data_IF_138787722122
#
_entry.id   IF_138787722122
#
_cell.length_a   1.000
_cell.length_b   1.000
_cell.length_c   1.000
_cell.angle_alpha   90.00
_cell.angle_beta   90.00
_cell.angle_gamma   90.00
#
_symmetry.space_group_name_H-M   'P 1'
#
loop_
_entity.id
_entity.type
_entity.pdbx_description
1 polymer ?
#
# COMPACT_ATOMS: atom_id res chain seq x y z
N UNK A 1 -7.25 -3.11 -24.30
CA UNK A 1 -6.34 -4.56 -23.80
C UNK A 1 -7.68 -4.88 -22.96
N UNK A 2 -8.06 -6.06 -23.35
CA UNK A 2 -9.11 -7.02 -22.28
C UNK A 2 -8.19 -7.35 -20.86
N UNK A 3 -8.66 -6.63 -20.49
CA UNK A 3 -9.10 -6.60 -19.00
C UNK A 3 -9.86 -7.74 -18.88
N UNK A 4 -8.51 -8.89 -17.84
CA UNK A 4 -9.98 -9.89 -17.65
C UNK A 4 -10.36 -9.73 -15.85
N UNK A 5 -11.53 -8.98 -16.39
CA UNK A 5 -12.74 -8.61 -15.72
C UNK A 5 -13.65 -9.78 -15.26
N UNK A 6 -13.68 -10.54 -14.08
CA UNK A 6 -14.99 -11.28 -13.96
C UNK A 6 -14.34 -11.69 -12.75
N UNK A 7 -13.52 -12.06 -12.06
CA UNK A 7 -12.96 -12.69 -10.83
C UNK A 7 -12.44 -12.22 -10.00
N UNK A 8 -13.58 -11.78 -8.74
CA UNK A 8 -12.99 -11.40 -7.72
C UNK A 8 -12.43 -12.23 -6.48
N UNK A 9 -11.40 -12.08 -6.50
CA UNK A 9 -10.72 -12.69 -5.19
C UNK A 9 -10.90 -12.13 -4.27
N UNK A 10 -10.71 -13.49 -3.22
CA UNK A 10 -11.10 -12.85 -1.76
C UNK A 10 -9.57 -12.84 -1.23
N UNK A 11 -8.93 -11.58 -1.33
CA UNK A 11 -7.96 -11.22 -0.97
C UNK A 11 -7.92 -10.72 0.61
N UNK A 12 -6.77 -11.29 1.51
CA UNK A 12 -6.21 -10.78 2.52
C UNK A 12 -5.52 -9.27 2.49
N UNK A 13 -5.90 -8.53 3.15
CA UNK A 13 -5.53 -7.33 3.19
C UNK A 13 -4.83 -6.74 4.70
N UNK A 14 -3.47 -6.37 4.77
CA UNK A 14 -2.67 -5.90 6.30
C UNK A 14 -2.48 -4.22 5.86
N UNK A 15 -3.09 -3.52 6.65
CA UNK A 15 -3.17 -2.04 6.42
C UNK A 15 -1.91 -1.53 7.53
N UNK A 16 -1.31 -0.88 7.20
CA UNK A 16 -0.41 -0.28 8.36
C UNK A 16 0.18 0.99 8.29
N UNK A 17 -0.22 1.65 9.16
CA UNK A 17 0.08 2.73 9.11
C UNK A 17 1.89 2.89 9.92
N UNK A 18 2.39 4.18 9.11
CA UNK A 18 3.93 4.43 9.35
C UNK A 18 3.82 5.27 10.03
N UNK A 19 4.20 5.73 11.50
CA UNK A 19 4.48 6.75 12.13
C UNK A 19 4.73 6.83 13.32
N UNK A 20 5.40 7.65 13.68
CA UNK A 20 5.64 7.65 15.01
C UNK A 20 4.78 8.69 16.13
N UNK A 21 3.75 9.09 15.61
CA UNK A 21 2.78 10.07 16.15
C UNK A 21 1.43 9.64 16.33
N UNK A 22 1.08 8.89 15.64
CA UNK A 22 -0.18 8.42 15.12
C UNK A 22 -0.40 6.92 16.55
N UNK A 23 -1.65 6.83 16.84
CA UNK A 23 -2.07 6.41 17.52
C UNK A 23 -3.70 5.71 16.68
N UNK A 24 -4.00 4.46 17.44
CA UNK A 24 -5.29 3.70 16.78
C UNK A 24 -6.21 4.43 16.75
N UNK A 25 -6.56 5.57 18.09
CA UNK A 25 -7.31 6.59 18.03
C UNK A 25 -7.58 7.84 17.38
N UNK A 26 -6.10 7.98 16.43
CA UNK A 26 -6.13 9.30 16.08
C UNK A 26 -5.72 9.36 14.22
N UNK A 27 -5.30 8.12 14.11
CA UNK A 27 -4.93 7.75 12.92
C UNK A 27 -6.10 7.33 11.95
N UNK A 28 -6.43 8.71 11.47
CA UNK A 28 -7.64 8.82 10.36
C UNK A 28 -7.42 8.14 8.88
N UNK A 29 -6.05 8.19 8.53
CA UNK A 29 -5.83 7.76 7.30
C UNK A 29 -5.87 6.10 6.81
N UNK A 30 -4.72 5.55 8.42
CA UNK A 30 -5.35 4.32 8.34
C UNK A 30 -6.57 3.58 8.27
N UNK A 31 -7.28 4.21 9.18
CA UNK A 31 -9.23 4.06 9.33
C UNK A 31 -9.43 3.89 8.15
N UNK A 32 -9.38 5.40 7.42
CA UNK A 32 -9.90 5.66 6.14
C UNK A 32 -9.85 4.48 4.84
N UNK A 33 -8.90 4.07 4.73
CA UNK A 33 -8.16 2.74 3.97
C UNK A 33 -9.43 1.86 4.37
N UNK A 34 -8.96 1.42 5.66
CA UNK A 34 -9.59 0.07 6.15
C UNK A 34 -10.92 -0.03 5.80
N UNK A 35 -11.85 0.88 6.33
CA UNK A 35 -13.09 1.15 5.88
C UNK A 35 -13.42 1.20 4.88
N UNK A 36 -12.39 1.67 3.61
CA UNK A 36 -13.11 1.51 2.56
C UNK A 36 -12.51 0.31 1.53
N UNK A 37 -11.41 -0.81 2.06
CA UNK A 37 -11.71 -1.66 2.07
C UNK A 37 -12.49 -2.90 2.30
N UNK A 38 -13.12 -2.53 3.33
CA UNK A 38 -14.18 -3.24 4.35
C UNK A 38 -14.81 -3.59 3.57
N UNK A 39 -15.44 -2.79 2.62
CA UNK A 39 -17.01 -2.61 1.68
C UNK A 39 -16.80 -3.42 0.33
N UNK A 40 -16.01 -4.09 0.09
CA UNK A 40 -15.35 -4.85 -1.13
C UNK A 40 -14.15 -6.12 -1.01
N UNK A 41 -14.20 -6.25 0.44
CA UNK A 41 -13.22 -7.29 1.17
C UNK A 41 -13.20 -7.50 2.05
N UNK A 42 -13.56 -9.08 2.79
CA UNK A 42 -14.31 -9.57 4.23
C UNK A 42 -12.95 -9.48 5.37
N UNK A 43 -11.25 -9.42 4.41
CA UNK A 43 -10.49 -10.02 5.45
C UNK A 43 -9.27 -8.66 5.47
N UNK A 44 -9.41 -7.91 6.32
CA UNK A 44 -8.56 -6.56 6.29
C UNK A 44 -8.19 -6.45 7.96
N UNK A 45 -6.96 -6.54 7.44
CA UNK A 45 -6.13 -6.10 9.11
C UNK A 45 -5.42 -5.04 9.06
N UNK A 46 -5.09 -4.22 10.59
CA UNK A 46 -4.90 -2.92 10.11
C UNK A 46 -3.99 -2.59 11.75
N UNK A 47 -2.90 -2.67 11.63
CA UNK A 47 -1.65 -1.58 12.57
C UNK A 47 -1.05 -0.28 12.33
N UNK A 48 -0.07 -0.68 13.64
CA UNK A 48 0.44 1.06 13.50
C UNK A 48 2.11 0.80 13.36
N UNK A 49 3.33 0.76 12.86
CA UNK A 49 4.35 0.94 13.03
C UNK A 49 5.05 2.42 13.14
N UNK A 50 6.77 2.23 13.67
CA UNK A 50 7.09 3.40 13.72
C UNK A 50 7.40 3.69 12.52
N UNK A 51 8.02 4.62 12.56
CA UNK A 51 9.25 5.22 11.15
C UNK A 51 10.81 4.62 11.05
N UNK A 52 10.31 3.34 11.20
CA UNK A 52 12.11 2.20 11.39
C UNK A 52 12.11 1.29 10.42
N UNK A 53 13.03 1.07 9.98
CA UNK A 53 12.85 0.11 8.70
C UNK A 53 12.95 -1.77 9.62
N UNK A 54 13.53 -1.71 10.61
CA UNK A 54 13.12 -3.24 11.10
C UNK A 54 11.38 -3.43 11.69
N UNK A 55 10.56 -2.33 12.23
CA UNK A 55 9.47 -2.28 12.42
C UNK A 55 8.67 -2.61 11.03
N UNK A 56 9.08 -1.61 10.24
CA UNK A 56 8.06 -1.76 9.20
C UNK A 56 8.29 -3.28 8.25
N UNK A 57 9.65 -4.19 8.26
CA UNK A 57 9.74 -5.14 7.52
C UNK A 57 9.48 -6.51 8.90
N UNK A 58 9.50 -6.00 9.92
CA UNK A 58 9.07 -7.22 10.47
C UNK A 58 7.48 -7.17 10.59
N UNK A 59 7.04 -6.10 10.32
CA UNK A 59 5.40 -6.31 10.26
C UNK A 59 5.35 -7.03 9.06
N UNK A 60 5.88 -7.01 7.94
CA UNK A 60 5.84 -7.35 6.78
C UNK A 60 5.71 -9.07 6.60
N UNK A 61 7.04 -9.12 7.16
CA UNK A 61 8.00 -10.52 7.38
C UNK A 61 6.73 -11.60 8.17
N UNK A 62 6.47 -10.97 9.80
CA UNK A 62 5.31 -11.71 10.11
C UNK A 62 4.22 -11.95 9.52
N UNK A 63 3.57 -11.20 8.57
CA UNK A 63 2.45 -11.33 8.50
C UNK A 63 2.40 -11.74 7.11
N UNK A 64 3.02 -12.43 6.08
CA UNK A 64 3.72 -12.06 5.16
C UNK A 64 3.03 -13.41 3.97
N UNK A 65 2.66 -14.97 5.11
CA UNK A 65 1.81 -16.00 4.82
C UNK A 65 0.83 -16.14 4.97
N UNK A 66 0.01 -15.25 5.66
CA UNK A 66 -1.29 -14.88 5.58
C UNK A 66 -2.13 -13.76 5.19
N UNK A 67 -1.43 -12.56 4.47
CA UNK A 67 -1.99 -11.90 3.87
C UNK A 67 -1.58 -11.73 2.17
N UNK A 68 -2.03 -11.56 1.21
CA UNK A 68 -2.39 -11.30 0.06
C UNK A 68 -1.57 -9.75 -0.37
N UNK A 69 -2.04 -8.52 0.36
CA UNK A 69 -1.82 -6.96 0.01
C UNK A 69 -1.69 -6.80 1.20
N UNK A 70 -0.39 -5.75 1.12
CA UNK A 70 0.04 -4.87 2.01
C UNK A 70 -0.21 -3.21 1.60
N UNK A 71 -0.15 -2.88 2.45
CA UNK A 71 -0.67 -0.96 2.26
C UNK A 71 0.19 -0.09 3.36
N UNK A 72 1.28 0.30 3.30
CA UNK A 72 1.82 1.27 4.22
C UNK A 72 1.58 2.20 3.70
N UNK A 73 0.96 3.48 5.01
CA UNK A 73 0.65 4.33 4.97
C UNK A 73 1.52 5.04 5.59
N UNK A 74 2.38 6.46 4.82
CA UNK A 74 3.24 7.01 5.89
C UNK A 74 4.70 7.06 5.21
N UNK A 75 5.78 7.86 5.99
CA UNK A 75 6.82 8.03 5.75
C UNK A 75 7.46 7.54 4.48
N UNK A 76 6.91 8.70 3.28
CA UNK A 76 7.08 8.31 2.23
C UNK A 76 7.51 9.78 1.40
N UNK A 77 7.25 11.01 2.64
CA UNK A 77 8.13 12.42 1.92
C UNK A 77 9.72 12.48 1.93
N UNK A 78 9.92 13.59 1.81
CA UNK A 78 11.79 13.81 1.62
C UNK A 78 12.44 14.14 2.81
N UNK A 79 11.75 13.70 4.19
CA UNK A 79 12.53 13.81 4.93
C UNK A 79 13.04 13.21 5.03
N UNK A 80 14.33 13.14 5.82
CA UNK A 80 15.38 11.61 6.60
C UNK A 80 14.48 9.94 7.54
N UNK A 81 13.39 10.74 8.09
CA UNK A 81 12.77 9.67 8.47
C UNK A 81 11.30 8.98 7.15
N UNK A 82 11.30 9.61 6.13
CA UNK A 82 10.48 9.16 5.29
C UNK A 82 11.04 7.56 4.64
N UNK A 83 11.40 6.75 5.36
CA UNK A 83 11.84 5.27 4.83
C UNK A 83 11.63 4.37 4.05
N UNK A 84 10.22 4.18 4.33
CA UNK A 84 8.64 3.53 3.90
C UNK A 84 9.11 2.85 2.68
N UNK A 85 9.10 3.29 1.65
CA UNK A 85 9.72 3.10 0.25
C UNK A 85 10.92 2.62 0.31
N UNK A 86 11.73 3.26 0.73
CA UNK A 86 13.08 3.05 0.33
C UNK A 86 13.64 1.59 1.06
N UNK A 87 12.79 1.61 2.47
CA UNK A 87 12.97 -0.21 3.04
C UNK A 87 12.27 -1.29 2.50
N UNK A 88 10.95 -1.01 1.45
CA UNK A 88 10.29 -2.22 1.21
C UNK A 88 11.37 -2.30 -0.29
N UNK A 89 11.90 -1.24 -1.12
CA UNK A 89 12.09 -1.05 -2.22
C UNK A 89 13.75 -2.15 -2.11
N UNK A 90 13.97 -2.17 -0.78
CA UNK A 90 15.73 -3.22 -0.30
C UNK A 90 14.99 -4.52 -0.62
N UNK A 91 14.12 -4.66 -0.45
CA UNK A 91 13.56 -6.34 -0.70
C UNK A 91 12.78 -6.77 -1.55
N UNK A 92 12.20 -6.41 -2.66
CA UNK A 92 11.29 -5.82 -3.32
C UNK A 92 11.99 -7.19 -4.67
N UNK A 93 11.22 -7.76 -5.17
CA UNK A 93 11.65 -8.75 -6.61
C UNK A 93 11.44 -7.77 -7.00
N UNK A 94 10.29 -6.61 -7.53
CA UNK A 94 10.35 -5.91 -9.36
C UNK A 94 9.58 -4.92 -8.14
N UNK A 95 9.76 -3.72 -8.79
CA UNK A 95 8.97 -2.19 -8.53
C UNK A 95 8.22 -1.80 -9.79
N UNK A 96 6.71 -1.33 -9.69
CA UNK A 96 6.19 -1.63 -10.80
C UNK A 96 5.98 0.07 -10.52
N UNK A 97 7.02 1.01 -11.58
CA UNK A 97 6.71 2.18 -11.50
C UNK A 97 5.74 3.11 -11.86
N UNK A 98 4.80 2.80 -12.88
CA UNK A 98 3.28 3.07 -13.30
C UNK A 98 2.47 3.38 -11.94
N UNK A 99 2.18 2.64 -11.15
CA UNK A 99 1.51 3.00 -9.99
C UNK A 99 1.37 4.36 -9.61
N UNK A 100 2.89 4.91 -9.16
CA UNK A 100 3.50 5.79 -8.64
C UNK A 100 2.97 7.22 -9.74
N UNK A 101 3.43 7.00 -10.94
CA UNK A 101 3.32 8.10 -12.13
C UNK A 101 1.89 8.09 -12.00
N UNK A 102 0.47 6.70 -12.12
CA UNK A 102 -0.36 7.31 -12.40
C UNK A 102 -1.07 7.88 -11.46
N UNK A 103 -0.59 7.53 -10.00
CA UNK A 103 -1.19 8.41 -8.78
C UNK A 103 -0.83 10.00 -8.90
N UNK A 104 0.53 10.53 -9.20
CA UNK A 104 1.21 11.51 -9.11
C UNK A 104 0.16 12.56 -10.26
N UNK A 105 0.02 11.93 -11.35
CA UNK A 105 -1.04 12.64 -12.32
C UNK A 105 -2.26 12.77 -11.90
N UNK A 106 -3.29 11.66 -11.24
CA UNK A 106 -4.41 11.67 -11.02
C UNK A 106 -4.41 12.48 -9.13
N UNK A 107 -3.47 12.57 -8.61
CA UNK A 107 -3.41 13.72 -7.71
C UNK A 107 -3.23 15.01 -7.51
N UNK A 108 -2.88 15.30 -8.76
CA UNK A 108 -2.83 16.76 -9.36
C UNK A 108 -2.02 17.74 -8.81
N UNK A 109 -2.05 18.64 -9.29
CA UNK A 109 -1.17 20.01 -8.18
C UNK A 109 0.80 19.18 -8.06
N UNK A 110 1.79 20.29 -7.76
CA UNK A 110 3.33 19.87 -7.58
C UNK A 110 3.42 19.09 -6.33
N UNK A 111 2.79 19.01 -5.22
CA UNK A 111 2.85 18.49 -4.02
C UNK A 111 3.46 16.73 -4.16
N UNK A 112 2.14 16.09 -5.22
CA UNK A 112 2.36 14.83 -5.04
C UNK A 112 3.95 14.59 -5.72
N UNK A 113 4.47 15.11 -6.45
CA UNK A 113 5.64 14.97 -7.21
C UNK A 113 6.90 14.97 -6.30
N UNK A 114 6.76 15.48 -4.89
CA UNK A 114 7.64 15.46 -3.65
C UNK A 114 7.13 13.84 -2.99
N UNK A 115 6.29 13.81 -2.93
CA UNK A 115 5.83 12.60 -1.95
C UNK A 115 5.81 11.44 -2.87
N UNK A 116 6.39 10.05 -2.30
CA UNK A 116 6.47 8.58 -2.73
C UNK A 116 5.04 8.06 -2.38
N UNK A 117 4.64 7.34 -3.74
CA UNK A 117 3.29 6.34 -3.82
C UNK A 117 4.19 5.36 -4.98
N UNK A 118 3.90 4.08 -4.37
CA UNK A 118 4.79 3.14 -4.94
C UNK A 118 4.47 1.80 -4.91
N UNK A 119 4.67 0.77 -5.92
CA UNK A 119 3.87 -0.72 -6.09
C UNK A 119 5.02 -1.51 -6.36
N UNK A 120 5.30 -2.76 -4.83
CA UNK A 120 6.53 -3.35 -5.02
C UNK A 120 5.81 -4.60 -5.18
N UNK A 121 6.45 -5.69 -5.71
CA UNK A 121 5.94 -7.27 -5.58
C UNK A 121 7.44 -8.13 -5.27
N UNK A 122 7.14 -8.89 -3.86
CA UNK A 122 7.93 -9.63 -3.10
C UNK A 122 7.41 -11.03 -2.90
N UNK A 123 7.78 -11.98 -3.22
CA UNK A 123 7.54 -13.40 -2.84
C UNK A 123 5.34 -13.36 -3.14
N UNK A 124 5.57 -13.23 -4.30
CA UNK A 124 4.14 -13.23 -4.70
C UNK A 124 3.15 -12.70 -3.79
N UNK A 125 3.62 -11.54 -3.25
CA UNK A 125 2.33 -10.59 -2.48
C UNK A 125 2.54 -9.08 -3.12
N UNK A 126 1.74 -8.28 -2.71
CA UNK A 126 1.52 -7.23 -3.65
C UNK A 126 1.68 -6.41 -2.37
N UNK A 127 2.61 -5.20 -2.38
CA UNK A 127 3.36 -4.11 -1.40
C UNK A 127 2.53 -2.45 -2.51
N UNK A 128 1.68 -1.90 -1.43
CA UNK A 128 1.49 -0.43 -1.77
C UNK A 128 2.47 0.38 -0.64
N UNK A 129 2.78 1.43 -0.83
CA UNK A 129 3.59 2.52 -0.29
C UNK A 129 3.00 3.90 -0.74
N UNK A 130 2.22 4.29 0.12
CA UNK A 130 1.06 5.52 -0.01
C UNK A 130 1.51 6.47 1.23
N UNK A 131 1.46 7.72 0.59
CA UNK A 131 1.40 9.20 1.40
C UNK A 131 0.52 8.66 2.74
N UNK A 132 0.72 9.78 3.65
CA UNK A 132 0.58 9.52 5.04
C UNK A 132 -0.86 10.51 4.78
N UNK A 133 -1.43 11.55 3.87
CA UNK A 133 -2.23 12.31 3.80
C UNK A 133 -3.87 11.80 3.76
N UNK A 134 -4.70 11.92 4.88
CA UNK A 134 -5.98 11.32 4.57
C UNK A 134 -6.30 11.90 2.63
N UNK A 135 -5.87 12.83 2.46
CA UNK A 135 -6.64 12.78 1.08
C UNK A 135 -6.37 12.14 0.11
N UNK A 136 -5.43 11.31 0.12
CA UNK A 136 -4.31 10.47 -0.75
C UNK A 136 -5.25 9.33 -0.54
N UNK A 137 -5.80 8.81 0.18
CA UNK A 137 -6.47 7.38 0.27
C UNK A 137 -7.41 7.50 -0.50
N UNK A 138 -8.67 7.89 -0.42
CA UNK A 138 -9.59 7.69 -1.69
C UNK A 138 -8.69 7.32 -3.28
N UNK A 139 -8.03 8.32 -3.47
CA UNK A 139 -7.34 8.14 -4.69
C UNK A 139 -6.26 6.45 -4.84
N UNK A 140 -5.84 6.79 -4.02
CA UNK A 140 -5.37 5.69 -3.96
C UNK A 140 -5.82 4.24 -3.67
N UNK A 141 -7.36 4.02 -3.01
CA UNK A 141 -7.94 3.32 -2.97
C UNK A 141 -8.77 3.12 -4.12
N UNK A 142 -9.11 3.91 -5.13
CA UNK A 142 -9.60 3.72 -6.44
C UNK A 142 -8.85 3.21 -7.55
N UNK A 143 -7.43 3.75 -7.59
CA UNK A 143 -6.60 2.72 -8.22
C UNK A 143 -6.29 1.46 -7.91
N UNK A 144 -5.89 1.36 -6.66
CA UNK A 144 -6.19 -0.21 -5.93
C UNK A 144 -7.11 -1.09 -6.65
N UNK A 145 -8.48 -0.56 -5.98
CA UNK A 145 -9.29 -1.57 -6.36
C UNK A 145 -9.49 -2.33 -7.88
N UNK A 146 -9.37 -1.28 -8.89
CA UNK A 146 -9.26 -1.41 -10.11
C UNK A 146 -8.14 -2.47 -10.57
N UNK A 147 -6.94 -2.34 -9.84
CA UNK A 147 -5.75 -3.54 -10.42
C UNK A 147 -5.78 -4.61 -9.85
N UNK A 148 -6.03 -4.58 -8.54
CA UNK A 148 -5.43 -5.45 -7.56
C UNK A 148 -5.83 -7.10 -8.45
N UNK A 149 -6.75 -7.62 -8.98
CA UNK A 149 -7.42 -8.58 -8.87
C UNK A 149 -6.49 -9.38 -10.16
N UNK A 150 -6.22 -8.14 -10.98
CA UNK A 150 -5.43 -8.61 -12.32
C UNK A 150 -3.88 -8.70 -11.83
N UNK A 151 -3.62 -7.99 -11.14
CA UNK A 151 -1.79 -8.39 -10.55
C UNK A 151 -1.88 -9.32 -9.58
N UNK A 152 -2.71 -9.78 -8.68
CA UNK A 152 -3.15 -10.61 -8.14
C UNK A 152 -3.30 -11.73 -9.08
N UNK A 153 -3.66 -12.15 -10.20
CA UNK A 153 -3.35 -13.36 -11.02
C UNK A 153 -2.24 -13.45 -11.86
N UNK A 154 -1.74 -12.17 -12.29
CA UNK A 154 -0.71 -12.08 -13.25
C UNK A 154 0.78 -13.01 -12.27
N UNK A 155 0.50 -12.55 -10.65
CA UNK A 155 1.55 -12.78 -9.75
C UNK A 155 2.01 -14.22 -9.54
N UNK A 156 0.37 -14.39 -9.53
CA UNK A 156 0.30 -16.53 -9.22
C UNK A 156 0.74 -17.23 -10.42
N UNK A 157 0.13 -16.93 -11.53
CA UNK A 157 0.31 -17.31 -12.93
C UNK A 157 1.85 -18.19 -12.52
N UNK A 158 1.47 -19.40 -13.34
CA UNK A 158 2.97 -20.36 -13.51
C UNK A 158 4.00 -20.03 -14.56
#
# INVERSE_FOLDING_TARGET
MNHHGEKHYNLKFMVATVSSTRTMENDRSGKSMMDMLLNDYKSVDYGIVHDDEIEILSLLFKNINDHDVFIFIGGTGVSRRDITSASIRKIADREVKGFGELFRIKSGGIFPYISDASLFIYRKRIIFTLPGSENAQPLAYEIIKNIIDHLYYEINKE
#
